data_IF_928829959268
#
_entry.id   IF_928829959268
#
_cell.length_a   1.000
_cell.length_b   1.000
_cell.length_c   1.000
_cell.angle_alpha   90.00
_cell.angle_beta   90.00
_cell.angle_gamma   90.00
#
_symmetry.space_group_name_H-M   'P 1'
#
loop_
_entity.id
_entity.type
_entity.pdbx_description
1 polymer ?
#
# COMPACT_ATOMS: atom_id res chain seq x y z
N UNK A 1 7.83 2.38 11.87
CA UNK A 1 6.61 3.02 11.86
C UNK A 1 5.70 2.22 12.18
N UNK A 2 5.45 0.80 11.80
CA UNK A 2 4.41 -0.25 11.87
C UNK A 2 4.32 -0.20 13.69
N UNK A 3 4.96 -0.95 14.35
CA UNK A 3 5.43 -0.13 16.09
C UNK A 3 4.46 0.31 16.25
N UNK A 4 4.81 1.73 16.11
CA UNK A 4 4.22 3.21 16.69
C UNK A 4 2.61 2.81 16.27
N UNK A 5 1.99 2.74 15.28
CA UNK A 5 0.86 2.24 14.75
C UNK A 5 -0.14 0.73 15.11
N UNK A 6 0.83 0.07 16.35
CA UNK A 6 -0.36 -1.02 17.21
C UNK A 6 0.28 -2.12 16.51
N UNK A 7 1.18 -2.09 14.97
CA UNK A 7 1.28 -3.59 14.48
C UNK A 7 2.26 -4.07 14.98
N UNK A 8 2.56 -4.02 16.46
CA UNK A 8 4.39 -4.69 17.45
C UNK A 8 4.17 -6.02 17.15
N UNK A 9 3.16 -6.59 16.65
CA UNK A 9 3.03 -8.44 16.40
C UNK A 9 3.91 -8.53 14.95
N UNK A 10 3.77 -7.52 14.16
CA UNK A 10 4.48 -8.31 12.42
C UNK A 10 5.83 -8.13 12.72
N UNK A 11 6.43 -9.48 12.53
CA UNK A 11 7.63 -9.47 12.14
C UNK A 11 8.36 -9.86 10.71
N UNK A 12 9.07 -8.94 11.05
CA UNK A 12 9.91 -8.94 9.22
C UNK A 12 11.47 -9.64 9.63
N UNK A 13 11.80 -10.93 8.94
CA UNK A 13 13.22 -11.28 8.83
C UNK A 13 13.98 -10.48 7.55
N UNK A 14 15.09 -10.35 8.12
CA UNK A 14 16.04 -9.55 7.10
C UNK A 14 16.57 -10.55 6.16
N UNK A 15 15.53 -11.75 5.73
CA UNK A 15 16.24 -12.76 4.86
C UNK A 15 15.04 -12.08 3.84
N UNK A 16 14.01 -11.65 4.39
CA UNK A 16 12.93 -11.85 3.08
C UNK A 16 13.29 -10.47 2.41
N UNK A 17 13.88 -9.55 2.54
CA UNK A 17 14.91 -8.35 2.24
C UNK A 17 16.34 -8.37 1.63
N UNK A 18 16.77 -9.49 2.16
CA UNK A 18 18.48 -9.29 1.80
C UNK A 18 18.56 -9.05 0.41
N UNK A 19 17.83 -10.11 -0.36
CA UNK A 19 18.20 -10.76 -1.72
C UNK A 19 17.31 -9.71 -2.55
N UNK A 20 16.09 -8.91 -2.03
CA UNK A 20 15.64 -7.87 -2.64
C UNK A 20 16.56 -6.66 -3.20
N UNK A 21 16.25 -5.83 -4.58
CA UNK A 21 16.74 -4.83 -5.08
C UNK A 21 16.80 -3.81 -4.34
N UNK A 22 18.24 -3.73 -3.96
CA UNK A 22 18.68 -2.78 -2.90
C UNK A 22 18.68 -1.20 -3.48
N UNK A 23 18.14 -0.13 -2.40
CA UNK A 23 18.00 1.06 -2.82
C UNK A 23 19.67 1.81 -3.47
N UNK A 24 20.57 1.41 -3.33
CA UNK A 24 21.76 1.59 -3.79
C UNK A 24 21.78 1.35 -5.80
N UNK A 25 21.42 0.33 -5.69
CA UNK A 25 21.12 -0.38 -7.08
C UNK A 25 20.07 -0.14 -7.65
N UNK A 26 18.70 0.11 -6.93
CA UNK A 26 17.60 0.52 -7.49
C UNK A 26 17.33 2.34 -8.09
N UNK A 27 18.15 2.90 -7.54
CA UNK A 27 18.39 4.55 -7.98
C UNK A 27 18.91 4.50 -9.85
N UNK A 28 20.54 4.03 -9.95
CA UNK A 28 21.14 4.21 -10.96
C UNK A 28 20.27 3.21 -12.44
N UNK A 29 19.71 2.28 -11.60
CA UNK A 29 19.06 1.42 -12.38
C UNK A 29 17.74 1.71 -13.40
N UNK A 30 16.84 2.78 -11.96
CA UNK A 30 15.83 3.79 -12.46
C UNK A 30 16.09 4.89 -13.49
N UNK A 31 17.40 5.14 -13.34
CA UNK A 31 17.76 6.33 -13.87
C UNK A 31 18.24 5.99 -15.40
N UNK A 32 18.95 5.28 -15.73
CA UNK A 32 19.04 4.29 -17.10
C UNK A 32 17.74 3.81 -17.82
N UNK A 33 17.09 3.69 -16.83
CA UNK A 33 15.59 2.99 -17.68
C UNK A 33 15.20 3.89 -17.94
N UNK A 34 14.67 4.98 -17.53
CA UNK A 34 14.52 6.47 -17.93
C UNK A 34 14.70 7.30 -18.80
N UNK A 35 16.44 7.22 -18.83
CA UNK A 35 17.20 7.88 -19.93
C UNK A 35 16.71 7.10 -21.16
N UNK A 36 16.49 5.66 -21.22
CA UNK A 36 16.25 4.69 -22.35
C UNK A 36 14.98 4.69 -22.83
N UNK A 37 14.05 5.17 -21.83
CA UNK A 37 12.62 5.10 -22.09
C UNK A 37 12.54 6.68 -23.22
N UNK A 38 13.06 7.66 -22.66
CA UNK A 38 13.09 9.02 -23.20
C UNK A 38 13.38 8.97 -24.66
N UNK A 39 14.74 7.96 -24.57
CA UNK A 39 15.38 8.24 -25.83
C UNK A 39 14.29 7.24 -27.14
N UNK A 40 13.73 6.92 -26.31
CA UNK A 40 12.57 5.75 -27.18
C UNK A 40 10.92 6.89 -27.59
N UNK A 41 11.11 7.59 -26.83
CA UNK A 41 9.70 8.20 -27.01
C UNK A 41 8.36 7.42 -25.97
N UNK A 42 8.97 6.61 -25.13
CA UNK A 42 8.38 5.78 -24.46
C UNK A 42 8.62 6.36 -23.10
N UNK A 43 7.18 5.68 -22.19
CA UNK A 43 6.84 6.67 -21.07
C UNK A 43 7.37 5.22 -19.66
N UNK A 44 8.19 5.46 -18.83
CA UNK A 44 8.19 4.49 -17.79
C UNK A 44 7.63 4.91 -16.48
N UNK A 45 7.11 4.07 -15.50
CA UNK A 45 6.75 3.78 -14.17
C UNK A 45 6.71 3.09 -13.58
N UNK A 46 6.54 3.31 -12.17
CA UNK A 46 6.99 2.09 -11.05
C UNK A 46 5.44 1.83 -10.42
N UNK A 47 5.34 0.15 -10.42
CA UNK A 47 4.67 0.14 -9.61
C UNK A 47 4.81 -0.44 -8.24
N UNK A 48 4.15 0.21 -6.79
CA UNK A 48 4.42 0.34 -5.82
C UNK A 48 3.25 -0.48 -5.07
N UNK A 49 3.47 -0.81 -3.82
CA UNK A 49 4.14 -2.13 -3.92
C UNK A 49 3.65 -3.76 -4.04
N UNK A 50 4.14 -4.05 -4.13
CA UNK A 50 3.55 -5.80 -3.55
C UNK A 50 3.16 -6.27 -2.02
N UNK A 51 2.65 -6.97 -1.94
CA UNK A 51 2.68 -8.05 -0.37
C UNK A 51 3.56 -8.16 -0.13
N UNK A 52 3.83 -7.66 1.11
CA UNK A 52 5.53 -7.65 2.08
C UNK A 52 4.85 -9.45 2.72
N UNK A 53 6.12 -9.74 2.91
CA UNK A 53 5.79 -11.07 3.40
C UNK A 53 6.64 -11.21 4.77
N UNK A 54 6.20 -11.74 5.42
CA UNK A 54 6.17 -11.45 7.05
C UNK A 54 5.75 -13.10 7.97
N UNK A 55 6.73 -13.03 8.93
CA UNK A 55 6.76 -14.33 9.57
C UNK A 55 5.47 -14.50 10.30
N UNK A 56 5.05 -15.75 10.50
CA UNK A 56 4.09 -16.67 11.23
C UNK A 56 4.85 -16.79 12.77
N UNK A 57 4.28 -15.69 13.10
CA UNK A 57 4.39 -16.01 14.81
C UNK A 57 3.52 -16.13 15.89
N UNK A 58 2.10 -16.57 15.27
CA UNK A 58 1.19 -17.12 16.03
C UNK A 58 0.16 -18.09 15.92
N UNK A 59 0.89 -18.90 14.87
CA UNK A 59 0.14 -20.09 13.93
C UNK A 59 -0.76 -19.27 13.32
N UNK A 60 -0.83 -18.14 12.39
CA UNK A 60 -2.20 -17.74 11.98
C UNK A 60 -2.16 -18.61 10.47
N UNK A 61 -1.48 -18.73 9.99
CA UNK A 61 -1.46 -19.71 8.70
C UNK A 61 -0.38 -21.32 9.51
N UNK A 62 -0.87 -22.18 8.24
CA UNK A 62 0.06 -23.63 8.60
C UNK A 62 1.62 -23.33 8.14
N UNK A 63 1.62 -22.11 6.94
CA UNK A 63 3.15 -21.74 7.00
C UNK A 63 4.24 -21.10 7.98
N UNK A 64 5.47 -21.34 7.30
CA UNK A 64 6.55 -20.12 8.25
C UNK A 64 5.89 -18.74 8.13
N UNK A 65 5.33 -18.30 6.80
CA UNK A 65 5.43 -16.90 6.37
C UNK A 65 3.95 -16.53 5.68
N UNK A 66 3.70 -15.17 5.73
CA UNK A 66 1.93 -15.11 5.33
C UNK A 66 2.56 -13.48 4.40
N UNK A 67 1.76 -12.72 3.82
CA UNK A 67 1.72 -11.62 2.87
C UNK A 67 0.96 -10.34 4.09
N UNK A 68 1.69 -9.54 4.41
CA UNK A 68 1.10 -8.15 4.77
C UNK A 68 0.20 -7.57 4.01
N UNK A 69 -0.56 -6.80 4.05
CA UNK A 69 -1.48 -6.28 3.01
C UNK A 69 -2.62 -5.29 3.55
N UNK A 70 -3.11 -4.47 2.87
CA UNK A 70 -4.10 -3.38 3.29
C UNK A 70 -3.69 -2.56 3.59
N UNK A 71 -4.53 -1.77 4.83
CA UNK A 71 -4.26 -0.70 5.48
C UNK A 71 -2.62 -0.84 6.34
N UNK A 72 -2.13 -1.58 6.96
CA UNK A 72 -1.01 -1.57 7.47
C UNK A 72 0.10 -1.74 6.05
N UNK A 73 0.36 -1.91 4.97
CA UNK A 73 0.88 -1.41 4.13
C UNK A 73 1.09 -0.37 3.54
N UNK A 74 -0.19 0.78 3.30
CA UNK A 74 -0.14 1.90 2.71
C UNK A 74 0.76 2.56 3.70
N UNK A 75 1.33 3.08 4.72
CA UNK A 75 2.21 3.83 5.34
C UNK A 75 3.68 3.18 4.50
N UNK A 76 4.26 2.09 4.73
CA UNK A 76 5.26 1.43 4.07
C UNK A 76 5.43 1.88 2.50
N UNK A 77 4.16 1.88 1.92
CA UNK A 77 4.08 2.17 0.39
C UNK A 77 4.17 3.48 -0.19
N UNK A 78 3.82 4.31 0.95
CA UNK A 78 3.68 5.70 0.93
C UNK A 78 4.45 6.64 0.99
N UNK A 79 5.16 6.07 1.65
CA UNK A 79 6.80 6.33 2.37
C UNK A 79 7.71 5.92 1.21
N UNK A 80 7.71 4.58 0.31
CA UNK A 80 8.46 4.97 -0.42
C UNK A 80 8.08 5.83 -1.96
N UNK A 81 7.01 5.67 -2.28
CA UNK A 81 6.41 6.95 -3.07
C UNK A 81 7.35 8.08 -2.97
N UNK A 82 7.02 8.49 -1.22
CA UNK A 82 7.98 10.21 -1.23
C UNK A 82 9.42 9.87 -1.61
N UNK A 83 9.78 8.74 -1.09
CA UNK A 83 11.19 8.71 -1.47
C UNK A 83 11.70 8.41 -2.67
N UNK A 84 10.86 7.97 -3.28
CA UNK A 84 10.72 7.94 -5.40
C UNK A 84 10.68 9.27 -5.75
N UNK A 85 9.64 10.03 -5.42
CA UNK A 85 9.19 10.80 -5.82
C UNK A 85 9.89 12.16 -5.70
N UNK A 86 10.77 12.45 -4.81
CA UNK A 86 11.94 13.10 -4.39
C UNK A 86 13.14 12.88 -4.94
N UNK A 87 13.43 11.70 -4.79
CA UNK A 87 14.36 11.36 -5.62
C UNK A 87 14.87 11.78 -7.29
N UNK A 88 13.66 11.19 -7.87
CA UNK A 88 13.21 11.79 -9.59
C UNK A 88 12.54 13.32 -9.68
N UNK A 89 12.21 14.30 -8.32
CA UNK A 89 11.71 15.25 -8.82
C UNK A 89 10.37 15.47 -9.06
N UNK A 90 9.39 14.43 -8.77
CA UNK A 90 8.07 13.99 -9.26
C UNK A 90 8.66 13.50 -10.74
N UNK A 91 9.02 13.26 -11.41
CA UNK A 91 9.33 13.42 -12.27
C UNK A 91 8.52 11.67 -13.23
N UNK A 92 9.18 10.66 -12.32
CA UNK A 92 8.49 9.22 -12.51
C UNK A 92 7.49 8.75 -11.93
N UNK A 93 7.00 8.53 -12.95
CA UNK A 93 5.55 7.97 -13.08
C UNK A 93 5.33 7.01 -12.43
N UNK A 94 4.42 6.98 -11.31
CA UNK A 94 3.96 5.95 -9.98
C UNK A 94 2.71 5.59 -10.67
N UNK A 95 2.39 3.97 -10.54
CA UNK A 95 0.79 3.05 -10.24
C UNK A 95 1.01 2.72 -8.35
N UNK A 96 -0.22 2.96 -8.16
CA UNK A 96 -0.09 2.34 -6.72
C UNK A 96 -0.89 1.54 -6.34
N UNK A 97 -0.57 0.19 -5.32
CA UNK A 97 -0.99 -0.88 -5.13
C UNK A 97 -1.17 -1.60 -3.97
N UNK A 98 -0.49 -0.76 -2.90
CA UNK A 98 -0.05 -0.91 -1.44
C UNK A 98 -1.30 0.13 -0.61
N UNK A 99 -2.70 -0.83 0.04
CA UNK A 99 -2.97 -0.58 1.04
C UNK A 99 -3.79 1.10 0.41
N UNK A 100 -4.35 0.92 -1.39
CA UNK A 100 -5.58 2.21 -1.58
C UNK A 100 -6.54 1.80 -1.31
N UNK A 101 -7.70 2.35 -0.84
CA UNK A 101 -8.52 2.63 -0.43
C UNK A 101 -9.33 3.78 -0.22
N UNK A 102 -10.88 3.80 0.29
CA UNK A 102 -11.51 4.85 -0.30
C UNK A 102 -11.06 5.92 0.31
N UNK A 103 -10.34 6.00 1.63
CA UNK A 103 -10.31 7.53 2.06
C UNK A 103 -8.63 8.00 1.57
N UNK A 104 -8.35 7.49 0.83
CA UNK A 104 -6.90 8.06 0.60
C UNK A 104 -6.76 7.77 -1.28
N UNK A 105 -7.48 6.77 -1.65
CA UNK A 105 -7.56 7.14 -3.50
C UNK A 105 -7.64 8.55 -4.31
N UNK A 106 -8.42 9.46 -3.50
CA UNK A 106 -8.30 10.84 -4.34
C UNK A 106 -7.29 11.98 -3.84
N UNK A 107 -7.03 11.44 -2.83
CA UNK A 107 -5.56 12.25 -2.54
C UNK A 107 -4.50 11.40 -3.17
N UNK A 108 -3.78 10.10 -3.68
CA UNK A 108 -3.61 9.73 -4.37
C UNK A 108 -3.52 9.96 -5.95
N UNK A 109 -4.63 10.22 -6.60
CA UNK A 109 -4.92 10.61 -7.31
C UNK A 109 -4.85 12.02 -7.70
N UNK A 110 -5.16 13.19 -6.76
CA UNK A 110 -4.80 14.46 -6.83
C UNK A 110 -3.12 14.26 -7.08
N UNK A 111 -1.94 13.55 -6.26
CA UNK A 111 -1.27 14.20 -6.15
C UNK A 111 -0.07 13.18 -7.90
N UNK A 112 -0.88 13.19 -8.65
CA UNK A 112 -0.45 12.31 -9.95
C UNK A 112 0.12 10.83 -10.10
N UNK A 113 -0.57 10.25 -8.84
CA UNK A 113 -0.49 8.69 -8.42
C UNK A 113 -1.65 8.03 -8.90
N UNK A 114 -1.10 7.18 -10.24
CA UNK A 114 -2.24 6.43 -10.92
C UNK A 114 -1.92 6.02 -12.14
N UNK A 115 -1.92 4.92 -12.04
CA UNK A 115 -3.12 4.05 -12.02
C UNK A 115 -2.86 3.56 -10.65
N UNK A 116 -4.37 3.44 -9.88
CA UNK A 116 -4.43 2.93 -8.42
C UNK A 116 -5.24 1.16 -8.23
N UNK A 117 -4.53 0.73 -8.21
CA UNK A 117 -4.94 -1.08 -8.22
C UNK A 117 -5.45 -1.20 -6.21
N UNK A 118 -6.64 -1.82 -6.44
CA UNK A 118 -7.09 -2.17 -5.00
C UNK A 118 -7.42 -3.65 -4.98
N UNK A 119 -7.03 -4.66 -3.94
CA UNK A 119 -7.30 -5.43 -3.69
C UNK A 119 -8.36 -6.30 -2.15
N UNK A 120 -7.52 -5.82 -1.48
CA UNK A 120 -8.05 -6.00 -0.49
C UNK A 120 -9.50 -5.26 0.13
N UNK A 121 -9.40 -4.35 -0.24
CA UNK A 121 -11.08 -3.74 -0.24
C UNK A 121 -11.87 -4.38 -0.52
N UNK A 122 -11.90 -4.66 -1.79
CA UNK A 122 -12.55 -5.59 -2.77
C UNK A 122 -13.32 -6.63 -1.98
N UNK A 123 -12.07 -7.90 -1.43
CA UNK A 123 -11.96 -8.72 -0.60
C UNK A 123 -13.06 -8.99 0.47
N UNK A 124 -13.26 -7.18 1.55
CA UNK A 124 -14.30 -7.23 2.36
C UNK A 124 -15.62 -7.26 1.75
N UNK A 125 -16.24 -7.52 3.10
CA UNK A 125 -18.08 -7.33 2.84
C UNK A 125 -18.01 -5.63 2.35
N UNK A 126 -19.04 -5.83 1.10
CA UNK A 126 -19.37 -4.61 0.76
C UNK A 126 -18.63 -4.13 -0.38
N UNK A 127 -17.24 -5.08 -0.47
CA UNK A 127 -16.15 -4.49 -1.19
C UNK A 127 -16.85 -4.07 -3.03
N UNK A 128 -16.82 -4.33 -3.71
CA UNK A 128 -17.70 -3.37 -4.83
C UNK A 128 -18.49 -2.62 -4.82
N UNK A 129 -19.23 -2.52 -3.68
CA UNK A 129 -19.88 -0.95 -3.20
C UNK A 129 -19.09 -0.08 -2.52
N UNK A 130 -17.69 -1.07 -2.46
CA UNK A 130 -16.41 0.28 -1.66
C UNK A 130 -16.11 1.03 -2.84
N UNK A 131 -15.53 -0.01 -4.21
CA UNK A 131 -15.13 0.05 -5.52
C UNK A 131 -15.73 1.36 -6.14
N UNK A 132 -17.25 1.03 -6.52
CA UNK A 132 -18.36 2.49 -6.94
C UNK A 132 -17.63 3.67 -6.09
N UNK A 133 -18.02 3.26 -4.69
CA UNK A 133 -17.83 5.07 -3.87
C UNK A 133 -16.48 5.07 -4.56
N UNK A 134 -15.43 4.53 -4.47
CA UNK A 134 -14.09 5.54 -4.58
C UNK A 134 -13.93 5.63 -6.11
N UNK A 135 -14.85 4.97 -7.21
CA UNK A 135 -14.74 5.72 -8.66
C UNK A 135 -15.91 6.86 -8.67
N UNK A 136 -16.83 7.11 -8.10
CA UNK A 136 -17.57 8.09 -8.10
C UNK A 136 -16.40 9.32 -6.95
N UNK A 137 -15.83 9.13 -6.20
CA UNK A 137 -15.28 10.39 -5.75
C UNK A 137 -13.91 10.71 -6.58
N UNK A 138 -13.06 9.78 -7.15
CA UNK A 138 -12.03 10.26 -8.23
C UNK A 138 -12.53 11.05 -9.42
N UNK A 139 -13.90 10.39 -9.80
CA UNK A 139 -14.28 11.30 -10.89
C UNK A 139 -14.89 12.45 -10.87
N UNK A 140 -14.97 12.88 -9.74
CA UNK A 140 -15.01 14.11 -9.70
C UNK A 140 -14.01 15.34 -9.79
N UNK A 141 -12.47 14.62 -9.77
CA UNK A 141 -11.33 15.25 -9.84
C UNK A 141 -11.12 15.32 -11.17
N UNK A 142 -10.21 16.55 -11.83
CA UNK A 142 -10.00 17.00 -12.86
C UNK A 142 -9.08 15.66 -13.47
N UNK A 143 -9.12 15.08 -14.37
CA UNK A 143 -7.97 14.71 -14.64
C UNK A 143 -7.59 14.83 -15.87
N UNK A 144 -5.70 14.99 -15.52
CA UNK A 144 -4.90 15.82 -16.27
C UNK A 144 -3.79 14.24 -17.36
N UNK A 145 -3.22 15.01 -17.76
CA UNK A 145 -2.32 13.42 -18.47
C UNK A 145 -1.33 14.10 -17.40
N UNK A 146 -0.40 13.38 -17.40
CA UNK A 146 0.75 12.69 -16.34
C UNK A 146 1.71 14.12 -16.54
N UNK A 147 1.91 15.13 -15.58
CA UNK A 147 2.95 16.05 -16.06
C UNK A 147 3.87 16.43 -14.34
N UNK A 148 3.85 15.02 -13.68
CA UNK A 148 4.79 14.62 -12.79
C UNK A 148 3.65 14.42 -11.41
N UNK A 149 4.51 14.11 -10.08
CA UNK A 149 4.07 13.60 -9.08
C UNK A 149 3.86 15.02 -8.31
N UNK A 150 3.29 15.11 -7.53
CA UNK A 150 3.30 16.14 -6.70
C UNK A 150 4.36 15.68 -5.18
N UNK A 151 5.38 15.94 -4.69
CA UNK A 151 6.10 15.19 -4.33
C UNK A 151 5.97 16.13 -2.77
N UNK A 152 5.26 17.50 -2.61
CA UNK A 152 4.84 17.80 -1.36
C UNK A 152 3.58 17.16 -0.95
N UNK A 153 2.61 16.83 -1.27
CA UNK A 153 1.41 16.12 -1.38
C UNK A 153 1.90 14.76 -0.75
N UNK A 154 2.54 14.02 -1.38
CA UNK A 154 2.78 12.95 -1.28
C UNK A 154 3.72 12.91 0.12
N UNK A 155 4.65 13.62 0.44
CA UNK A 155 5.42 13.72 1.68
C UNK A 155 4.00 13.84 2.90
N UNK A 156 3.17 14.85 2.70
CA UNK A 156 2.05 15.22 3.52
C UNK A 156 1.45 13.84 3.68
N UNK A 157 0.89 13.20 3.14
CA UNK A 157 0.35 12.12 3.09
C UNK A 157 1.28 11.47 3.86
N UNK A 158 2.21 10.72 3.54
CA UNK A 158 3.47 10.04 4.64
C UNK A 158 3.36 10.37 6.15
N UNK A 159 3.77 11.53 6.03
CA UNK A 159 4.04 11.85 7.58
C UNK A 159 2.19 11.50 7.89
N UNK A 160 1.44 11.89 7.65
CA UNK A 160 -0.17 12.04 8.09
C UNK A 160 -0.67 10.28 8.75
N UNK A 161 -0.27 9.48 7.21
CA UNK A 161 -0.76 7.68 7.52
C UNK A 161 -0.18 7.49 8.66
N UNK A 162 0.82 8.26 9.61
CA UNK A 162 1.28 7.23 11.05
C UNK A 162 0.53 7.52 12.03
N UNK A 163 -0.72 8.46 11.47
CA UNK A 163 -1.50 9.05 12.91
C UNK A 163 -2.93 8.97 12.56
N UNK A 164 -3.27 8.25 11.11
CA UNK A 164 -4.12 8.46 10.76
C UNK A 164 -4.93 6.82 10.97
N UNK A 165 -6.23 6.79 11.83
CA UNK A 165 -6.79 5.98 12.50
C UNK A 165 -7.39 5.04 11.23
N UNK A 166 -7.83 5.36 9.75
CA UNK A 166 -7.64 4.35 8.82
C UNK A 166 -6.77 3.96 8.67
N UNK A 167 -5.86 4.08 8.94
CA UNK A 167 -4.35 3.35 9.19
C UNK A 167 -3.93 2.48 10.27
N UNK A 168 -4.25 3.07 11.53
CA UNK A 168 -4.09 2.45 12.71
C UNK A 168 -4.51 1.23 12.77
N UNK A 169 -3.77 -0.01 13.28
CA UNK A 169 -4.58 -0.94 13.83
C UNK A 169 -5.52 -0.77 14.80
N UNK A 170 -6.83 -1.44 14.29
CA UNK A 170 -8.44 -1.50 15.32
C UNK A 170 -7.94 -2.32 16.56
N UNK A 171 -8.35 -1.13 17.24
CA UNK A 171 -8.83 -1.82 18.96
C UNK A 171 -9.77 -2.23 18.35
N UNK A 172 -10.24 -3.71 18.27
CA UNK A 172 -11.82 -3.87 19.36
C UNK A 172 -11.32 -4.33 20.48
N UNK A 173 -12.62 -4.00 21.16
CA UNK A 173 -13.34 -4.48 22.43
C UNK A 173 -13.14 -5.85 22.66
N UNK A 174 -12.83 -6.71 23.55
CA UNK A 174 -12.88 -8.13 23.62
C UNK A 174 -13.88 -8.78 23.53
N UNK A 175 -15.01 -8.29 24.45
CA UNK A 175 -16.42 -8.23 23.96
C UNK A 175 -16.79 -8.48 22.78
N UNK A 176 -16.49 -7.52 22.00
CA UNK A 176 -16.57 -7.74 20.81
C UNK A 176 -16.67 -9.15 19.82
N UNK A 177 -15.29 -9.39 20.35
CA UNK A 177 -14.91 -10.98 19.40
C UNK A 177 -16.28 -12.10 19.47
N UNK A 178 -16.87 -12.36 18.68
CA UNK A 178 -17.44 -13.26 18.55
C UNK A 178 -16.58 -14.90 18.51
N UNK A 179 -15.61 -14.90 19.32
CA UNK A 179 -14.37 -15.91 19.38
C UNK A 179 -14.78 -17.25 19.90
N UNK A 180 -16.00 -17.56 20.43
CA UNK A 180 -16.28 -18.83 20.87
C UNK A 180 -17.61 -19.94 19.67
N UNK A 181 -18.10 -18.99 19.18
CA UNK A 181 -18.98 -19.66 17.85
C UNK A 181 -18.53 -19.47 17.06
N UNK A 182 -17.17 -20.29 16.70
CA UNK A 182 -16.55 -21.10 15.17
C UNK A 182 -17.53 -22.05 14.44
N UNK A 183 -17.55 -21.03 13.51
CA UNK A 183 -17.89 -22.05 12.43
C UNK A 183 -16.52 -22.06 11.21
N UNK A 184 -16.36 -22.93 11.58
CA UNK A 184 -14.78 -23.56 11.02
C UNK A 184 -14.43 -22.91 9.48
N UNK A 185 -15.11 -23.06 8.68
CA UNK A 185 -15.41 -22.12 7.17
C UNK A 185 -15.28 -20.92 7.11
N UNK A 186 -16.22 -20.15 8.29
CA UNK A 186 -16.04 -18.60 8.06
C UNK A 186 -14.70 -18.06 8.87
N UNK A 187 -14.31 -18.89 9.82
CA UNK A 187 -12.76 -18.71 9.85
C UNK A 187 -11.66 -18.42 9.11
N UNK A 188 -11.88 -19.40 7.86
CA UNK A 188 -10.97 -19.39 6.99
C UNK A 188 -10.91 -18.21 6.14
N UNK A 189 -11.89 -17.80 5.84
CA UNK A 189 -12.55 -16.12 5.14
C UNK A 189 -12.38 -14.54 6.39
N UNK A 190 -12.23 -15.33 7.09
CA UNK A 190 -11.93 -13.95 8.42
C UNK A 190 -10.79 -14.18 8.90
N UNK A 191 -9.77 -14.57 9.14
CA UNK A 191 -8.36 -14.81 9.73
C UNK A 191 -7.10 -14.02 8.93
N UNK A 192 -6.89 -14.18 7.80
CA UNK A 192 -5.55 -13.37 6.74
C UNK A 192 -6.50 -12.24 6.30
N UNK A 193 -7.24 -11.81 5.93
CA UNK A 193 -7.88 -10.53 6.15
C UNK A 193 -8.10 -9.46 7.00
N UNK A 194 -8.20 -9.48 8.00
CA UNK A 194 -8.02 -9.24 9.21
C UNK A 194 -6.72 -8.51 9.05
N UNK A 195 -6.15 -7.63 8.68
CA UNK A 195 -4.89 -6.74 8.53
C UNK A 195 -5.32 -5.47 9.32
#
# INVERSE_FOLDING_TARGET
ILDSMGYDYIVFDEHHFNEDLQWADAVPMFERLQALADSRGLELGLKLSNTFPVDTTRNELPGTEMYMSGRSLFPLTIEMCNRISRQFNGKMRISFAGGAEFFNCDKLFAAGIWPITVATTILKPGGYNRLHQMVEKTEKLPYKAFCGTDSSAISDMSAASHSDFHHLKPIKPVASRKSEEKVPWIDCFTAPCKG
#
